data_IF_221948093916
#
_entry.id   IF_221948093916
#
_cell.length_a   1.000
_cell.length_b   1.000
_cell.length_c   1.000
_cell.angle_alpha   90.00
_cell.angle_beta   90.00
_cell.angle_gamma   90.00
#
_symmetry.space_group_name_H-M   'P 1'
#
loop_
_entity.id
_entity.type
_entity.pdbx_description
1 polymer ?
#
# COMPACT_ATOMS: atom_id res chain seq x y z
N UNK A 1 23.37 -21.95 8.17
CA UNK A 1 22.65 -21.19 8.52
C UNK A 1 22.29 -19.83 8.16
N UNK A 2 21.85 -19.49 7.25
CA UNK A 2 21.14 -17.93 6.93
C UNK A 2 20.38 -17.40 7.15
N UNK A 3 19.81 -16.60 7.82
CA UNK A 3 18.64 -16.13 8.00
C UNK A 3 18.09 -14.77 6.92
N UNK A 4 16.91 -14.35 6.89
CA UNK A 4 16.45 -13.26 6.30
C UNK A 4 15.42 -12.79 7.01
N UNK A 5 15.64 -11.56 7.64
CA UNK A 5 13.94 -11.02 8.39
C UNK A 5 13.86 -10.02 7.66
N UNK A 6 12.35 -10.09 7.60
CA UNK A 6 11.50 -8.89 6.30
C UNK A 6 10.46 -8.22 7.17
N UNK A 7 10.10 -7.04 7.30
CA UNK A 7 9.85 -6.41 7.91
C UNK A 7 9.18 -5.25 7.72
N UNK A 8 7.96 -4.21 7.74
CA UNK A 8 7.49 -2.92 7.21
C UNK A 8 8.37 -2.28 8.30
N UNK A 9 9.69 -1.43 7.76
CA UNK A 9 10.21 0.08 7.88
C UNK A 9 9.31 0.64 9.12
N UNK A 10 8.18 1.16 8.89
CA UNK A 10 7.52 1.93 9.34
C UNK A 10 6.50 1.61 11.13
N UNK A 11 5.73 0.27 10.90
CA UNK A 11 5.57 -0.01 11.44
C UNK A 11 5.88 -1.38 12.43
N UNK A 12 7.16 -1.78 11.97
CA UNK A 12 7.60 -2.52 12.39
C UNK A 12 6.98 -4.24 12.47
N UNK A 13 5.80 -4.44 12.15
CA UNK A 13 5.04 -5.76 11.44
C UNK A 13 6.36 -6.38 10.53
N UNK A 14 6.20 -7.92 11.16
CA UNK A 14 6.78 -8.91 10.35
C UNK A 14 6.09 -9.22 8.93
N UNK A 15 6.47 -9.49 7.74
CA UNK A 15 5.89 -9.23 6.45
C UNK A 15 6.04 -11.16 6.23
N UNK A 16 4.75 -11.35 6.56
CA UNK A 16 4.80 -13.28 6.34
C UNK A 16 4.47 -13.04 4.95
N UNK A 17 4.54 -14.96 4.55
CA UNK A 17 4.76 -15.07 2.91
C UNK A 17 4.89 -14.33 2.17
N UNK A 18 6.19 -13.68 2.29
CA UNK A 18 7.08 -12.85 1.46
C UNK A 18 8.24 -13.54 0.55
N UNK A 19 8.27 -13.75 -0.64
CA UNK A 19 9.72 -14.59 -1.39
C UNK A 19 10.92 -14.18 -1.02
N UNK A 20 11.61 -14.78 -0.79
CA UNK A 20 13.44 -14.54 -0.55
C UNK A 20 14.10 -15.55 -1.27
N UNK A 21 14.73 -14.85 -1.98
CA UNK A 21 15.45 -15.70 -2.91
C UNK A 21 17.06 -14.96 -2.16
N UNK A 22 17.97 -15.85 -2.07
CA UNK A 22 19.69 -15.58 -2.22
C UNK A 22 20.74 -16.07 -3.68
N UNK A 23 21.09 -14.93 -4.21
CA UNK A 23 21.77 -14.88 -5.32
C UNK A 23 23.33 -15.17 -4.67
N UNK A 24 24.12 -15.74 -5.36
CA UNK A 24 25.11 -16.37 -4.68
C UNK A 24 26.78 -16.06 -5.20
N UNK A 25 27.25 -15.06 -5.07
CA UNK A 25 28.52 -14.57 -5.68
C UNK A 25 29.33 -15.74 -6.26
N UNK A 26 29.47 -16.71 -5.97
CA UNK A 26 30.76 -17.26 -5.87
C UNK A 26 30.51 -18.38 -7.53
N UNK A 27 29.20 -18.38 -7.84
CA UNK A 27 28.47 -19.11 -9.31
C UNK A 27 27.47 -18.34 -9.66
N UNK A 28 27.21 -17.41 -9.55
CA UNK A 28 25.56 -16.56 -9.66
C UNK A 28 24.69 -17.19 -9.38
N UNK A 29 24.07 -18.31 -8.79
CA UNK A 29 23.48 -19.24 -8.78
C UNK A 29 22.67 -18.44 -7.69
N UNK A 30 20.61 -19.10 -7.94
CA UNK A 30 19.89 -18.68 -7.44
C UNK A 30 19.17 -19.82 -6.39
N UNK A 31 19.10 -19.57 -5.46
CA UNK A 31 17.95 -20.94 -4.43
C UNK A 31 16.57 -20.39 -5.11
N UNK A 32 15.83 -22.01 -4.60
CA UNK A 32 14.23 -21.31 -4.72
C UNK A 32 13.95 -20.57 -4.01
N UNK A 33 12.94 -19.79 -3.87
CA UNK A 33 11.99 -18.67 -3.28
C UNK A 33 11.41 -19.56 -1.74
N UNK A 34 12.10 -18.94 -0.65
CA UNK A 34 11.72 -19.46 0.66
C UNK A 34 10.97 -18.11 1.31
N UNK A 35 9.78 -18.54 1.75
CA UNK A 35 8.59 -18.06 2.00
C UNK A 35 8.61 -17.94 3.88
N UNK A 36 8.80 -16.25 4.04
CA UNK A 36 8.90 -15.90 5.76
C UNK A 36 7.62 -16.36 6.41
N UNK A 37 8.69 -17.00 7.35
CA UNK A 37 7.19 -17.28 8.50
C UNK A 37 6.29 -16.43 9.16
N UNK A 38 5.35 -17.10 10.17
CA UNK A 38 4.76 -15.68 10.94
C UNK A 38 5.58 -14.71 11.75
N UNK A 39 7.06 -14.91 12.20
CA UNK A 39 7.80 -13.80 12.77
C UNK A 39 8.65 -13.08 11.15
N UNK A 40 8.50 -13.22 10.13
CA UNK A 40 8.77 -12.32 8.95
C UNK A 40 9.79 -13.11 8.56
N UNK A 41 10.37 -14.41 9.09
CA UNK A 41 12.21 -15.01 8.52
C UNK A 41 11.88 -16.14 8.02
N UNK A 42 12.76 -15.60 6.84
CA UNK A 42 12.84 -17.10 5.86
C UNK A 42 14.17 -17.30 6.33
N UNK A 43 14.51 -18.59 6.58
CA UNK A 43 15.57 -19.50 6.65
C UNK A 43 16.05 -20.22 5.33
N UNK A 44 17.73 -20.16 5.54
CA UNK A 44 18.20 -21.20 4.54
C UNK A 44 18.80 -21.66 4.73
N UNK A 45 19.26 -23.33 4.28
CA UNK A 45 19.90 -24.32 5.04
C UNK A 45 21.63 -23.85 4.19
N UNK A 46 22.30 -22.93 4.35
CA UNK A 46 23.23 -22.97 3.56
C UNK A 46 24.50 -22.47 4.90
N UNK A 47 26.22 -22.86 4.47
CA UNK A 47 27.15 -22.15 5.14
C UNK A 47 27.21 -20.23 4.93
N UNK A 48 27.65 -19.70 5.62
CA UNK A 48 27.85 -18.57 5.36
C UNK A 48 29.28 -18.19 4.14
N UNK A 49 28.25 -17.30 3.64
CA UNK A 49 28.84 -16.60 2.20
C UNK A 49 29.01 -15.50 1.67
N UNK A 50 28.98 -14.76 0.23
CA UNK A 50 28.83 -13.77 -0.21
C UNK A 50 27.55 -13.55 -1.26
N UNK A 51 26.68 -12.82 -1.58
CA UNK A 51 25.84 -12.55 -2.56
C UNK A 51 24.99 -11.23 -2.08
N UNK A 52 23.35 -11.58 -3.19
CA UNK A 52 22.57 -10.42 -2.97
C UNK A 52 21.37 -11.22 -2.22
N UNK A 53 20.60 -10.71 -1.12
CA UNK A 53 18.90 -11.07 -1.08
C UNK A 53 18.23 -10.28 -1.51
N UNK A 54 17.45 -11.00 -2.65
CA UNK A 54 16.31 -10.71 -3.51
C UNK A 54 14.70 -10.84 -2.23
N UNK A 55 14.24 -9.91 -2.28
CA UNK A 55 12.79 -9.96 -1.65
C UNK A 55 11.20 -9.83 -2.39
N UNK A 56 10.94 -10.48 -2.73
CA UNK A 56 9.92 -10.18 -3.83
C UNK A 56 10.29 -9.91 -5.05
N UNK A 57 11.43 -10.54 -5.73
CA UNK A 57 12.27 -10.48 -6.85
C UNK A 57 13.42 -9.27 -6.69
N UNK A 58 13.06 -8.38 -5.95
CA UNK A 58 14.45 -7.15 -6.14
C UNK A 58 15.04 -7.69 -4.92
N UNK A 59 16.25 -6.91 -5.78
CA UNK A 59 17.45 -6.65 -4.71
C UNK A 59 17.49 -5.64 -3.38
N UNK A 60 17.57 -6.38 -2.17
CA UNK A 60 17.09 -5.58 -0.80
C UNK A 60 18.77 -5.36 0.01
N UNK A 61 19.59 -6.11 -0.31
CA UNK A 61 20.42 -6.04 0.12
C UNK A 61 22.17 -7.16 -0.94
N UNK A 62 22.71 -6.42 -0.77
CA UNK A 62 24.55 -6.89 -1.08
C UNK A 62 24.99 -7.11 -0.31
N UNK A 63 25.71 -8.38 -0.01
CA UNK A 63 27.40 -8.31 0.86
C UNK A 63 27.77 -9.53 1.30
N UNK A 64 27.79 -10.19 2.87
CA UNK A 64 28.06 -10.85 3.50
C UNK A 64 26.94 -11.51 3.78
N UNK A 65 25.97 -12.76 3.38
CA UNK A 65 25.13 -13.66 3.98
C UNK A 65 25.26 -14.43 4.98
N UNK A 66 25.14 -13.81 6.38
CA UNK A 66 25.63 -15.12 7.74
C UNK A 66 24.51 -14.63 8.35
N UNK A 67 24.51 -15.58 9.89
CA UNK A 67 23.43 -15.08 10.69
C UNK A 67 21.77 -14.52 9.96
N UNK A 68 21.62 -13.49 11.19
CA UNK A 68 20.18 -13.13 10.45
C UNK A 68 20.56 -11.35 10.09
N UNK A 69 19.70 -11.37 8.72
CA UNK A 69 20.24 -10.03 7.91
C UNK A 69 18.49 -9.58 7.91
N UNK A 70 18.68 -8.55 8.36
CA UNK A 70 17.30 -7.28 8.63
C UNK A 70 17.13 -6.52 7.54
N UNK A 71 15.91 -7.05 6.99
CA UNK A 71 15.10 -6.34 5.55
C UNK A 71 14.46 -5.10 5.97
N UNK A 72 14.29 -4.17 6.17
CA UNK A 72 13.19 -2.69 6.26
C UNK A 72 12.79 -2.74 5.07
N UNK A 73 11.83 -3.32 5.17
CA UNK A 73 10.56 -2.38 3.92
C UNK A 73 9.81 -1.23 3.80
N UNK A 74 9.90 0.07 3.32
CA UNK A 74 9.14 0.78 3.10
C UNK A 74 7.79 0.68 2.46
N UNK A 75 8.12 -0.45 1.76
CA UNK A 75 6.82 -1.12 0.72
C UNK A 75 7.09 -2.26 0.78
N UNK A 76 5.83 -2.73 0.05
CA UNK A 76 6.23 -4.13 -0.29
C UNK A 76 6.65 -4.72 -1.61
N UNK A 77 6.66 -3.68 -2.58
CA UNK A 77 6.83 -3.50 -3.63
C UNK A 77 7.75 -2.53 -4.25
N UNK A 78 8.78 -2.25 -4.13
CA UNK A 78 9.54 -1.06 -5.24
C UNK A 78 9.54 -2.12 -6.41
N UNK A 79 9.49 -0.77 -7.83
CA UNK A 79 9.54 -1.43 -8.73
C UNK A 79 10.11 -0.27 -9.41
N UNK A 80 11.59 -0.82 -10.39
CA UNK A 80 12.43 -0.30 -11.11
C UNK A 80 11.76 0.53 -12.05
N UNK A 81 11.41 1.84 -11.92
CA UNK A 81 11.10 2.98 -13.17
C UNK A 81 9.82 3.13 -14.06
N UNK A 82 8.95 3.88 -14.09
CA UNK A 82 7.97 4.48 -14.94
C UNK A 82 7.54 5.73 -15.05
N UNK A 83 7.61 6.56 -15.27
CA UNK A 83 7.75 7.75 -14.96
C UNK A 83 5.94 8.42 -15.34
N UNK A 84 5.36 8.70 -14.39
CA UNK A 84 4.84 10.12 -14.48
C UNK A 84 3.49 10.58 -13.33
N UNK A 85 4.21 11.10 -12.07
CA UNK A 85 3.19 11.19 -10.73
C UNK A 85 3.14 11.71 -10.17
N UNK A 86 4.20 13.36 -9.86
CA UNK A 86 4.12 13.67 -8.54
C UNK A 86 5.31 12.78 -7.40
N UNK A 87 5.75 13.60 -6.57
CA UNK A 87 6.91 13.78 -5.64
C UNK A 87 6.53 12.95 -4.12
N UNK A 88 6.84 11.55 -4.10
CA UNK A 88 7.34 11.09 -2.67
C UNK A 88 6.27 11.26 -1.79
N UNK A 89 5.61 11.78 -1.79
CA UNK A 89 4.34 11.38 -0.22
C UNK A 89 2.96 10.58 -0.45
N UNK A 90 3.54 9.81 -1.41
CA UNK A 90 2.68 8.16 -0.82
C UNK A 90 3.77 7.27 -1.45
N UNK A 91 3.21 5.71 -0.04
CA UNK A 91 4.12 4.38 -0.37
C UNK A 91 3.60 4.06 -2.14
N UNK A 92 4.58 4.46 -3.13
CA UNK A 92 4.85 3.63 -4.14
C UNK A 92 4.88 1.72 -3.62
N UNK A 93 3.94 1.67 -4.73
CA UNK A 93 4.19 -0.21 -4.70
C UNK A 93 3.19 -0.86 -4.55
N UNK A 94 2.45 -2.01 -5.69
CA UNK A 94 1.94 -2.95 -5.84
C UNK A 94 1.79 -3.67 -3.90
N UNK A 95 0.37 -3.57 -3.42
CA UNK A 95 0.25 -4.61 -1.92
C UNK A 95 -0.36 -5.72 -2.50
N UNK A 96 -0.24 -6.32 -3.96
CA UNK A 96 -0.65 -7.54 -4.23
C UNK A 96 -0.32 -8.78 -3.31
N UNK A 97 -0.75 -9.68 -2.70
CA UNK A 97 0.29 -10.92 -2.10
C UNK A 97 -0.37 -12.51 -2.85
N UNK A 98 -0.29 -13.84 -3.12
CA UNK A 98 -0.28 -14.80 -3.64
C UNK A 98 -1.65 -15.29 -4.16
N UNK A 99 -2.65 -15.32 -2.94
CA UNK A 99 -4.25 -15.23 -2.77
C UNK A 99 -4.94 -13.58 -2.81
N UNK A 100 -4.52 -13.29 -2.87
CA UNK A 100 -5.46 -11.55 -3.06
C UNK A 100 -6.52 -11.44 -4.41
N UNK A 101 -7.61 -11.65 -4.49
CA UNK A 101 -8.33 -11.27 -5.40
C UNK A 101 -8.02 -9.93 -5.74
N UNK A 102 -7.78 -9.48 -7.38
CA UNK A 102 -7.65 -8.45 -7.69
C UNK A 102 -9.01 -8.15 -8.98
N UNK A 103 -9.04 -6.76 -9.12
CA UNK A 103 -10.18 -6.36 -9.53
C UNK A 103 -9.37 -5.00 -10.87
N UNK A 104 -10.34 -5.40 -11.70
CA UNK A 104 -9.60 -4.13 -13.24
C UNK A 104 -10.27 -2.88 -13.11
N UNK A 105 -10.09 -1.70 -12.50
CA UNK A 105 -10.83 -0.15 -12.93
C UNK A 105 -10.35 0.07 -13.98
N UNK A 106 -11.12 0.55 -15.58
CA UNK A 106 -10.77 1.16 -16.57
C UNK A 106 -10.52 2.61 -16.40
N UNK A 107 -9.11 3.29 -16.85
CA UNK A 107 -9.00 4.50 -16.71
C UNK A 107 -8.52 5.15 -18.09
N UNK A 108 -9.18 5.65 -18.92
CA UNK A 108 -8.76 5.28 -20.07
C UNK A 108 -8.43 3.98 -20.89
N UNK A 109 -7.26 4.26 -21.38
CA UNK A 109 -6.68 3.13 -21.89
C UNK A 109 -5.69 2.30 -21.25
N UNK A 110 -5.69 2.51 -20.01
CA UNK A 110 -5.01 1.97 -18.96
C UNK A 110 -5.90 0.99 -18.11
N UNK A 111 -5.50 -0.01 -17.61
CA UNK A 111 -6.02 -0.43 -16.34
C UNK A 111 -5.58 -0.74 -15.70
N UNK A 112 -6.17 -0.03 -14.55
CA UNK A 112 -5.95 0.00 -13.03
C UNK A 112 -5.83 -1.15 -12.23
N UNK A 113 -4.98 -1.94 -11.44
CA UNK A 113 -5.61 -3.18 -10.32
C UNK A 113 -6.20 -2.60 -8.77
N UNK A 114 -7.35 -3.08 -8.26
CA UNK A 114 -7.79 -3.00 -7.05
C UNK A 114 -7.56 -4.23 -6.42
N UNK A 115 -7.49 -4.09 -4.79
CA UNK A 115 -8.34 -5.49 -3.97
C UNK A 115 -9.99 -5.53 -4.40
N UNK A 116 -10.43 -6.99 -3.95
CA UNK A 116 -11.80 -6.90 -4.07
C UNK A 116 -13.04 -6.20 -3.49
N UNK A 117 -11.94 -5.10 -2.16
CA UNK A 117 -12.57 -4.25 -1.67
C UNK A 117 -12.63 -2.87 -2.27
N UNK A 118 -12.35 -2.39 -3.67
CA UNK A 118 -11.67 -1.68 -4.51
C UNK A 118 -10.53 -0.55 -3.67
N UNK A 119 -9.87 -0.94 -2.90
CA UNK A 119 -8.33 -0.37 -2.79
C UNK A 119 -7.36 -0.64 -3.39
N UNK A 120 -6.35 0.14 -4.11
CA UNK A 120 -5.33 0.31 -5.18
C UNK A 120 -4.51 -0.56 -4.72
N UNK A 121 -3.96 -1.85 -5.64
CA UNK A 121 -3.03 -2.59 -5.40
C UNK A 121 -1.46 -1.78 -5.47
N UNK A 122 -1.47 -0.64 -6.59
CA UNK A 122 -0.13 -0.07 -6.61
C UNK A 122 -0.74 1.25 -6.03
N UNK A 123 -0.44 2.60 -4.98
CA UNK A 123 -1.11 3.44 -4.23
C UNK A 123 -0.11 4.42 -5.53
N UNK A 124 0.97 4.09 -6.24
CA UNK A 124 1.45 5.30 -7.15
C UNK A 124 0.71 5.27 -8.58
N UNK A 125 -0.80 4.60 -8.49
CA UNK A 125 -1.49 4.66 -9.79
C UNK A 125 -2.64 5.31 -9.77
N UNK A 126 -2.59 6.28 -8.30
CA UNK A 126 -3.62 7.18 -7.95
C UNK A 126 -3.97 7.71 -9.13
N UNK A 127 -5.10 8.54 -9.82
CA UNK A 127 -4.94 9.64 -10.57
C UNK A 127 -6.49 10.07 -10.15
N UNK A 128 -6.42 11.71 -10.55
CA UNK A 128 -8.22 11.64 -10.40
C UNK A 128 -8.85 11.03 -11.10
N UNK A 129 -8.62 10.55 -11.97
CA UNK A 129 -9.32 10.02 -13.62
C UNK A 129 -9.93 8.49 -13.00
N UNK A 130 -8.34 7.92 -11.96
CA UNK A 130 -8.95 6.46 -11.16
C UNK A 130 -10.57 6.72 -10.32
N UNK A 131 -10.00 7.66 -9.46
CA UNK A 131 -10.97 8.17 -8.70
C UNK A 131 -12.31 8.25 -8.98
N UNK A 132 -12.51 8.48 -10.18
CA UNK A 132 -13.78 8.81 -11.15
C UNK A 132 -14.21 7.50 -11.33
N UNK A 133 -13.47 6.67 -11.84
CA UNK A 133 -13.55 5.26 -12.79
C UNK A 133 -14.40 4.47 -11.45
N UNK A 134 -13.59 4.72 -10.37
CA UNK A 134 -13.58 3.63 -9.04
C UNK A 134 -14.93 4.05 -8.84
N UNK A 135 -15.67 5.43 -8.75
CA UNK A 135 -16.50 6.06 -8.05
C UNK A 135 -17.75 5.90 -9.14
N UNK A 136 -17.59 5.76 -9.95
CA UNK A 136 -18.54 5.34 -10.99
C UNK A 136 -19.10 4.25 -11.09
N UNK A 137 -18.48 3.04 -10.75
CA UNK A 137 -18.36 1.58 -10.47
C UNK A 137 -19.25 1.35 -9.41
N UNK A 138 -18.56 2.50 -8.61
CA UNK A 138 -19.68 2.25 -7.12
C UNK A 138 -20.92 2.66 -7.12
N UNK A 139 -20.82 3.50 -8.02
CA UNK A 139 -22.66 4.14 -8.35
C UNK A 139 -22.26 5.17 -7.61
N UNK A 140 -21.23 6.25 -7.66
CA UNK A 140 -21.50 7.59 -6.98
C UNK A 140 -20.63 8.65 -8.01
N UNK A 141 -21.31 9.48 -8.02
CA UNK A 141 -21.00 10.73 -8.98
C UNK A 141 -20.21 11.47 -7.79
N UNK A 142 -18.83 12.20 -8.31
CA UNK A 142 -17.92 12.69 -7.36
C UNK A 142 -18.22 14.27 -7.57
N UNK A 143 -18.76 14.67 -6.85
CA UNK A 143 -19.06 16.53 -6.79
C UNK A 143 -18.47 17.45 -6.23
N UNK A 144 -18.35 18.69 -5.88
CA UNK A 144 -17.08 19.25 -5.07
C UNK A 144 -16.71 18.90 -3.83
N UNK A 145 -17.84 18.18 -2.87
CA UNK A 145 -17.50 18.35 -1.51
C UNK A 145 -16.63 17.02 -1.25
N UNK A 146 -16.58 15.80 -2.50
CA UNK A 146 -16.31 14.72 -2.25
C UNK A 146 -14.85 14.87 -2.92
N UNK A 147 -14.55 15.72 -3.52
CA UNK A 147 -12.92 16.17 -3.80
C UNK A 147 -12.11 17.01 -2.79
N UNK A 148 -12.83 17.52 -1.79
CA UNK A 148 -12.47 18.47 -0.91
C UNK A 148 -12.20 17.10 0.05
N UNK A 149 -13.13 15.95 0.55
CA UNK A 149 -12.87 14.93 1.51
C UNK A 149 -11.18 14.06 1.09
N UNK A 150 -11.62 13.97 -0.58
CA UNK A 150 -10.53 13.48 -1.08
C UNK A 150 -9.05 13.89 -1.16
N UNK A 151 -9.01 14.97 -1.36
CA UNK A 151 -7.88 16.15 -1.62
C UNK A 151 -7.64 16.38 -0.01
N UNK A 152 -8.32 16.28 1.04
CA UNK A 152 -8.30 16.84 2.66
C UNK A 152 -7.33 15.50 2.97
N UNK A 153 -7.93 14.24 2.52
CA UNK A 153 -7.59 12.64 3.26
C UNK A 153 -6.26 12.62 2.53
N UNK A 154 -6.31 12.87 1.08
CA UNK A 154 -4.73 12.81 0.22
C UNK A 154 -3.21 13.71 1.40
N UNK A 155 -3.79 14.86 1.71
CA UNK A 155 -3.40 15.71 2.29
C UNK A 155 -2.72 15.77 3.48
N UNK A 156 -3.39 14.79 4.34
CA UNK A 156 -3.54 14.50 5.98
C UNK A 156 -2.56 13.69 6.11
N UNK A 157 -2.64 12.29 5.30
CA UNK A 157 -2.20 11.38 5.06
C UNK A 157 -0.17 11.84 4.43
N UNK A 158 -0.42 12.34 3.52
CA UNK A 158 1.17 12.83 3.47
C UNK A 158 1.98 13.88 4.36
N UNK A 159 1.26 14.18 4.97
CA UNK A 159 1.19 15.55 6.57
C UNK A 159 1.87 14.51 7.71
N UNK A 160 1.51 13.05 8.18
CA UNK A 160 1.71 12.32 9.52
C UNK A 160 1.84 10.96 9.08
N UNK A 161 1.66 10.37 8.24
CA UNK A 161 1.50 8.63 7.77
C UNK A 161 0.86 7.95 8.23
N UNK A 162 -1.08 8.58 8.38
CA UNK A 162 -1.43 8.61 9.24
C UNK A 162 -2.91 8.58 8.46
N UNK A 163 -4.05 8.09 8.82
CA UNK A 163 -5.12 8.25 8.02
C UNK A 163 -5.91 9.19 8.95
N UNK A 164 -6.90 10.16 8.58
CA UNK A 164 -7.72 10.43 9.11
C UNK A 164 -8.76 9.79 9.63
N UNK A 165 -9.14 9.87 11.12
CA UNK A 165 -10.49 9.38 11.50
C UNK A 165 -11.47 10.33 10.93
N UNK A 166 -12.62 9.63 11.29
CA UNK A 166 -14.20 10.32 11.12
C UNK A 166 -14.33 11.80 12.14
N UNK A 167 -13.53 11.58 12.94
CA UNK A 167 -13.32 12.73 13.94
C UNK A 167 -12.73 14.09 13.42
N UNK A 168 -11.46 13.48 12.97
CA UNK A 168 -10.78 14.81 12.10
C UNK A 168 -11.58 15.42 11.14
N UNK A 169 -12.37 14.58 10.39
CA UNK A 169 -12.79 15.14 8.79
C UNK A 169 -14.17 15.89 9.43
N UNK A 170 -15.05 15.21 10.66
CA UNK A 170 -15.73 16.68 11.09
C UNK A 170 -15.57 17.76 12.24
N UNK A 171 -13.87 17.34 12.57
CA UNK A 171 -13.83 18.50 13.14
C UNK A 171 -12.89 19.68 12.01
N UNK A 172 -12.54 19.16 11.03
CA UNK A 172 -12.21 19.85 9.67
C UNK A 172 -13.21 20.54 8.84
N UNK A 173 -14.05 19.72 8.74
CA UNK A 173 -15.04 20.16 8.00
C UNK A 173 -16.35 21.04 8.05
N UNK A 174 -16.47 20.72 9.93
CA UNK A 174 -17.33 21.47 10.37
C UNK A 174 -16.61 23.30 10.56
N UNK A 175 -15.56 23.40 10.30
CA UNK A 175 -15.05 24.64 9.94
C UNK A 175 -15.04 25.07 8.61
N UNK A 176 -15.23 24.14 7.49
CA UNK A 176 -14.80 24.52 5.95
C UNK A 176 -16.57 24.87 5.64
N UNK A 177 -16.90 23.93 6.40
CA UNK A 177 -18.82 24.12 5.81
C UNK A 177 -20.10 23.68 6.70
N UNK A 178 -19.36 24.03 7.94
CA UNK A 178 -20.41 24.39 9.07
C UNK A 178 -20.68 23.03 9.77
N UNK A 179 -21.55 23.75 10.86
CA UNK A 179 -22.30 22.54 11.63
C UNK A 179 -22.77 21.36 11.63
N UNK A 180 -23.59 21.45 10.15
CA UNK A 180 -24.50 20.31 9.58
C UNK A 180 -24.09 19.58 8.59
N UNK A 181 -23.00 20.05 7.64
CA UNK A 181 -22.46 19.19 6.45
C UNK A 181 -21.10 18.75 7.16
N UNK A 182 -20.39 19.26 7.83
CA UNK A 182 -19.35 18.31 8.49
C UNK A 182 -20.27 18.50 10.04
N UNK A 183 -20.75 17.31 9.33
CA UNK A 183 -21.58 16.07 9.94
C UNK A 183 -21.35 14.35 10.21
N UNK A 184 -21.53 13.40 11.13
CA UNK A 184 -20.88 12.10 10.57
C UNK A 184 -22.42 12.07 9.32
N UNK A 185 -23.65 12.57 9.87
CA UNK A 185 -24.49 11.89 9.06
C UNK A 185 -24.41 12.10 7.85
N UNK A 186 -23.89 13.62 7.35
CA UNK A 186 -23.40 13.91 6.41
C UNK A 186 -22.54 13.67 5.48
N UNK A 187 -21.39 13.19 6.24
CA UNK A 187 -20.32 12.39 5.29
C UNK A 187 -20.61 11.22 5.05
N UNK A 188 -21.01 10.25 5.84
CA UNK A 188 -21.63 9.04 5.49
C UNK A 188 -22.98 8.80 4.17
N UNK A 189 -23.68 9.91 3.69
CA UNK A 189 -24.75 10.28 3.62
C UNK A 189 -23.66 10.56 1.81
N UNK A 190 -22.79 11.60 1.55
CA UNK A 190 -22.05 11.54 0.69
C UNK A 190 -21.31 10.40 -0.20
N UNK A 191 -20.30 9.86 0.92
CA UNK A 191 -19.90 8.43 0.99
C UNK A 191 -20.32 6.89 1.55
N UNK A 192 -21.49 6.66 0.77
CA UNK A 192 -22.82 5.66 1.15
C UNK A 192 -22.06 4.55 1.08
N UNK A 193 -20.97 3.60 0.64
CA UNK A 193 -20.80 2.61 1.05
C UNK A 193 -19.31 2.54 1.70
N UNK A 194 -19.85 2.81 3.18
CA UNK A 194 -19.08 2.66 4.68
C UNK A 194 -18.39 4.01 5.29
N UNK A 195 -19.08 4.86 4.45
CA UNK A 195 -18.26 6.09 4.91
C UNK A 195 -17.33 6.69 4.75
N UNK A 196 -16.89 7.75 5.14
CA UNK A 196 -15.70 8.73 4.47
C UNK A 196 -14.31 7.96 4.90
N UNK A 197 -14.28 7.44 5.77
CA UNK A 197 -13.48 6.41 6.32
C UNK A 197 -12.76 4.81 5.31
N UNK A 198 -14.01 4.23 4.54
CA UNK A 198 -13.41 3.12 3.77
C UNK A 198 -13.91 3.81 2.35
N UNK A 199 -15.12 4.16 1.91
CA UNK A 199 -15.21 4.87 0.68
C UNK A 199 -14.14 5.98 0.09
N UNK A 200 -14.13 7.13 1.43
CA UNK A 200 -13.00 8.45 1.08
C UNK A 200 -11.83 7.78 1.37
N UNK A 201 -11.65 7.22 1.69
CA UNK A 201 -10.04 6.82 2.18
C UNK A 201 -9.28 5.87 0.77
N UNK A 202 -10.29 4.77 -0.05
CA UNK A 202 -9.95 3.96 -1.21
C UNK A 202 -10.27 4.78 -2.18
N UNK A 203 -11.37 6.15 -2.75
CA UNK A 203 -11.55 7.18 -3.62
C UNK A 203 -9.90 7.93 -3.40
N UNK A 204 -9.46 8.45 -2.43
CA UNK A 204 -7.96 9.20 -2.16
C UNK A 204 -6.94 8.24 -2.67
N UNK A 205 -6.92 6.95 -2.92
CA UNK A 205 -5.61 6.10 -3.00
C UNK A 205 -4.96 5.76 -1.78
N UNK A 206 -5.45 5.64 -0.75
CA UNK A 206 -5.44 5.01 1.00
C UNK A 206 -5.50 3.73 1.16
N UNK A 207 -4.06 3.27 1.33
CA UNK A 207 -4.34 1.67 1.73
C UNK A 207 -5.06 1.18 2.81
N UNK A 208 -5.94 0.40 2.69
CA UNK A 208 -6.61 -0.15 3.86
C UNK A 208 -5.71 -0.53 5.45
N UNK A 209 -6.03 0.14 6.35
CA UNK A 209 -5.56 -0.28 8.08
C UNK A 209 -5.97 -1.66 8.22
N UNK A 210 -4.71 -2.33 8.62
CA UNK A 210 -4.90 -3.19 9.23
C UNK A 210 -5.89 -3.29 10.48
N UNK A 211 -7.30 -3.23 10.71
CA UNK A 211 -7.99 -3.51 11.80
C UNK A 211 -9.26 -3.13 12.41
N UNK A 212 -10.08 -2.74 10.75
CA UNK A 212 -11.21 -2.72 10.83
C UNK A 212 -12.25 -3.77 10.54
N UNK A 213 -12.45 -4.44 11.28
CA UNK A 213 -13.71 -5.60 10.36
C UNK A 213 -14.85 -4.95 11.03
#
# INVERSE_FOLDING_TARGET
MIAVRVFMKVTREPLKRTPVVLRLDADGSQTPPVFTDRSGLASFDLPPTSGKVLVSGMERYQGRLADEIPIALWSITQSEQGSLGQPGAFPSGSNAYPSMTTEAVQVGDRSVLTDSEGYLVDPSDWSEDFARALAAQEGLTLNAEHWEVIRYLRARFARSGTQASVRDMIAHFRKVWGRERGSNRYLHRIFPRGGPQKQGNRLAGLLRTKGEH
#
